data_IF_671117997918
#
_entry.id   IF_671117997918
#
_cell.length_a   1.000
_cell.length_b   1.000
_cell.length_c   1.000
_cell.angle_alpha   90.00
_cell.angle_beta   90.00
_cell.angle_gamma   90.00
#
_symmetry.space_group_name_H-M   'P 1'
#
loop_
_entity.id
_entity.type
_entity.pdbx_description
1 polymer ?
#
# COMPACT_ATOMS: atom_id res chain seq x y z
N UNK A 1 11.59 10.87 11.04
CA UNK A 1 12.31 9.86 10.48
C UNK A 1 12.71 10.37 9.01
N UNK A 2 12.92 10.92 8.76
CA UNK A 2 13.45 11.27 6.84
C UNK A 2 15.13 11.96 7.72
N UNK A 3 14.70 12.88 8.70
CA UNK A 3 15.94 13.59 9.13
C UNK A 3 17.04 12.66 9.82
N UNK A 4 16.75 11.32 10.42
CA UNK A 4 17.77 10.45 10.44
C UNK A 4 18.60 9.73 9.54
N UNK A 5 18.34 9.79 8.43
CA UNK A 5 18.71 8.77 7.66
C UNK A 5 19.44 9.76 6.29
N UNK A 6 20.62 9.15 6.23
CA UNK A 6 21.61 9.56 5.30
C UNK A 6 20.81 9.38 3.95
N UNK A 7 21.17 10.21 2.75
CA UNK A 7 20.27 9.51 1.32
C UNK A 7 21.29 8.60 0.93
N UNK A 8 22.29 8.04 0.98
CA UNK A 8 22.27 6.85 0.89
C UNK A 8 21.87 5.46 1.87
N UNK A 9 21.64 5.73 3.17
CA UNK A 9 20.74 5.11 3.78
C UNK A 9 18.55 5.12 2.85
N UNK A 10 18.78 5.93 2.37
CA UNK A 10 17.42 6.52 1.75
C UNK A 10 17.44 5.38 0.38
N UNK A 11 17.95 5.94 -0.47
CA UNK A 11 18.19 5.06 -1.93
C UNK A 11 18.50 3.77 -1.99
N UNK A 12 18.78 3.05 -0.32
CA UNK A 12 18.80 1.39 -0.18
C UNK A 12 18.24 1.41 0.50
N UNK A 13 16.99 1.73 0.93
CA UNK A 13 15.79 0.93 1.90
C UNK A 13 15.21 0.31 1.50
N UNK A 14 15.02 0.28 -0.44
CA UNK A 14 14.67 -1.23 -1.30
C UNK A 14 15.12 -2.15 -0.56
N UNK A 15 16.46 -2.58 -0.02
CA UNK A 15 17.49 -3.33 -0.16
C UNK A 15 17.47 -3.97 1.73
N UNK A 16 17.36 -3.22 2.63
CA UNK A 16 16.68 -3.37 3.84
C UNK A 16 15.39 -3.94 4.34
N UNK A 17 14.45 -3.75 3.37
CA UNK A 17 13.25 -4.07 3.34
C UNK A 17 13.40 -5.79 3.16
N UNK A 18 13.72 -5.55 1.71
CA UNK A 18 13.57 -6.95 1.52
C UNK A 18 14.88 -8.51 1.84
N UNK A 19 15.66 -7.79 2.98
CA UNK A 19 16.59 -8.49 3.33
C UNK A 19 15.53 -8.85 4.84
N UNK A 20 14.27 -7.99 5.01
CA UNK A 20 13.90 -8.60 6.46
C UNK A 20 12.75 -9.18 5.69
N UNK A 21 12.94 -10.21 4.77
CA UNK A 21 12.23 -10.80 4.04
C UNK A 21 10.57 -10.64 3.47
N UNK A 22 10.29 -8.86 3.30
CA UNK A 22 9.52 -8.69 2.61
C UNK A 22 9.49 -8.53 1.11
N UNK A 23 8.44 -9.19 0.65
CA UNK A 23 8.62 -9.13 -0.82
C UNK A 23 8.60 -7.84 -1.41
N UNK A 24 9.07 -7.02 -2.44
CA UNK A 24 8.98 -6.03 -3.19
C UNK A 24 8.00 -6.05 -4.57
N UNK A 25 7.09 -6.27 -4.63
CA UNK A 25 5.64 -6.78 -5.60
C UNK A 25 6.17 -5.39 -6.70
N UNK A 26 6.36 -5.74 -8.29
CA UNK A 26 6.20 -4.99 -8.98
C UNK A 26 4.91 -4.58 -9.27
N UNK A 27 4.76 -3.01 -9.59
CA UNK A 27 3.53 -2.29 -10.04
C UNK A 27 3.31 -2.37 -11.54
N UNK A 28 2.04 -3.33 -12.13
CA UNK A 28 1.44 -3.88 -13.03
C UNK A 28 0.04 -2.87 -13.78
N UNK A 29 -0.01 -3.45 -14.82
CA UNK A 29 -0.56 -2.97 -15.76
C UNK A 29 -1.92 -2.36 -14.95
N UNK A 30 -2.28 -4.03 -14.74
CA UNK A 30 -4.11 -4.83 -14.25
C UNK A 30 -4.21 -3.86 -12.35
N UNK A 31 -2.72 -3.86 -11.93
CA UNK A 31 -3.29 -3.12 -10.40
C UNK A 31 -3.66 -1.71 -10.85
N UNK A 32 -2.86 -0.93 -12.14
CA UNK A 32 -2.94 0.55 -11.96
C UNK A 32 -4.76 0.79 -12.78
N UNK A 33 -5.48 -0.54 -13.58
CA UNK A 33 -6.42 -0.53 -13.89
C UNK A 33 -7.57 -0.46 -12.88
N UNK A 34 -7.20 -1.31 -12.05
CA UNK A 34 -8.04 -2.00 -10.44
C UNK A 34 -7.87 -0.58 -9.69
N UNK A 35 -6.66 0.34 -9.84
CA UNK A 35 -6.71 1.25 -8.97
C UNK A 35 -7.49 2.50 -9.38
N UNK A 36 -7.91 2.47 -10.92
CA UNK A 36 -8.56 3.80 -11.20
C UNK A 36 -10.01 3.14 -11.27
N UNK A 37 -10.32 1.73 -11.46
CA UNK A 37 -11.68 1.78 -11.12
C UNK A 37 -12.22 2.03 -9.80
N UNK A 38 -11.70 1.49 -8.65
CA UNK A 38 -11.67 1.93 -7.32
C UNK A 38 -11.91 3.08 -7.23
N UNK A 39 -10.75 4.30 -7.27
CA UNK A 39 -10.92 5.67 -7.38
C UNK A 39 -12.23 6.20 -8.03
N UNK A 40 -12.80 5.35 -9.02
CA UNK A 40 -14.10 5.84 -9.59
C UNK A 40 -15.02 5.78 -8.91
N UNK A 41 -15.16 4.55 -8.01
CA UNK A 41 -16.41 3.58 -7.58
C UNK A 41 -16.41 4.97 -5.54
N UNK A 42 -14.56 5.44 -5.42
CA UNK A 42 -14.66 5.91 -4.47
C UNK A 42 -14.18 7.47 -4.32
N UNK A 43 -14.54 8.39 -4.16
CA UNK A 43 -14.65 10.02 -4.46
C UNK A 43 -13.60 10.19 -3.46
N UNK A 44 -13.30 9.67 -2.39
CA UNK A 44 -12.02 10.24 -1.51
C UNK A 44 -10.82 9.31 -1.44
N UNK A 45 -10.50 8.26 -2.55
CA UNK A 45 -9.18 8.10 -2.77
C UNK A 45 -8.67 8.83 -3.68
N UNK A 46 -7.31 9.20 -2.95
CA UNK A 46 -6.52 9.94 -3.31
C UNK A 46 -5.39 9.10 -4.51
N UNK A 47 -4.81 9.57 -5.61
CA UNK A 47 -3.94 8.87 -6.49
C UNK A 47 -3.36 7.48 -6.00
N UNK A 48 -2.68 7.95 -4.76
CA UNK A 48 -1.52 7.50 -4.22
C UNK A 48 -2.52 5.64 -3.58
N UNK A 49 -3.17 6.40 -2.65
CA UNK A 49 -4.01 5.33 -1.90
C UNK A 49 -4.77 4.52 -3.12
N UNK A 50 -5.79 4.76 -3.98
CA UNK A 50 -6.09 4.37 -4.82
C UNK A 50 -4.85 3.05 -5.74
N UNK A 51 -3.56 3.52 -5.81
CA UNK A 51 -2.78 2.99 -6.26
C UNK A 51 -2.09 1.11 -5.36
N UNK A 52 -2.01 1.75 -3.73
CA UNK A 52 -2.06 0.67 -3.00
C UNK A 52 -2.95 -0.01 -3.11
N UNK A 53 -4.61 0.58 -3.06
CA UNK A 53 -5.82 -0.72 -3.18
C UNK A 53 -5.89 -1.35 -4.41
N UNK A 54 -5.47 -0.75 -5.49
CA UNK A 54 -5.24 -1.42 -6.64
C UNK A 54 -4.73 -3.03 -6.72
N UNK A 55 -2.99 -2.12 -5.98
CA UNK A 55 -2.47 -3.86 -5.53
C UNK A 55 -3.25 -4.57 -4.86
N UNK A 56 -3.14 -4.26 -4.01
CA UNK A 56 -3.81 -4.94 -2.57
C UNK A 56 -4.93 -6.07 -3.07
N UNK A 57 -6.04 -5.48 -4.81
CA UNK A 57 -7.18 -5.86 -4.87
C UNK A 57 -7.42 -6.79 -6.13
N UNK A 58 -5.77 -6.73 -6.34
CA UNK A 58 -5.17 -7.68 -7.63
C UNK A 58 -4.76 -8.76 -7.34
N UNK A 59 -4.18 -8.79 -5.81
CA UNK A 59 -3.34 -9.86 -5.13
C UNK A 59 -4.04 -10.78 -4.69
N UNK A 60 -5.66 -10.23 -4.11
CA UNK A 60 -6.14 -10.62 -3.26
C UNK A 60 -5.87 -10.51 -1.77
N UNK A 61 -5.11 -9.57 -1.13
CA UNK A 61 -4.24 -9.56 -0.12
C UNK A 61 -4.92 -8.15 0.85
N UNK A 62 -5.29 -8.05 1.92
CA UNK A 62 -4.96 -7.31 3.13
C UNK A 62 -4.34 -6.33 2.59
N UNK A 63 -4.78 -4.73 3.12
CA UNK A 63 -4.12 -3.59 2.88
C UNK A 63 -3.65 -3.71 4.89
N UNK A 64 -2.52 -3.08 5.07
CA UNK A 64 -1.75 -3.27 6.61
C UNK A 64 -1.66 -1.69 6.58
N UNK A 65 -2.65 -1.06 7.42
CA UNK A 65 -2.61 0.67 7.21
C UNK A 65 -3.10 1.13 9.04
N UNK A 66 -2.66 2.02 9.08
CA UNK A 66 -3.42 3.06 10.36
C UNK A 66 -4.05 4.16 10.11
N UNK A 67 -4.39 4.23 8.26
CA UNK A 67 -5.33 4.78 7.83
C UNK A 67 -6.48 4.46 7.86
N UNK A 68 -7.69 5.83 8.53
CA UNK A 68 -8.98 5.54 8.58
C UNK A 68 -10.09 5.15 7.30
N UNK A 69 -8.93 5.51 6.34
CA UNK A 69 -9.70 5.48 5.14
C UNK A 69 -10.37 4.23 4.55
N UNK A 70 -9.50 3.26 4.50
CA UNK A 70 -9.30 2.10 4.00
C UNK A 70 -10.93 1.16 4.89
N UNK A 71 -11.04 0.73 5.88
CA UNK A 71 -11.95 0.19 6.43
C UNK A 71 -13.62 0.29 6.20
N UNK A 72 -13.41 1.50 5.07
CA UNK A 72 -15.13 1.83 5.01
C UNK A 72 -15.00 1.31 3.40
N UNK A 73 -13.92 0.39 2.64
CA UNK A 73 -13.73 -0.15 1.57
C UNK A 73 -13.89 -1.85 1.21
N UNK A 74 -15.20 -2.07 1.20
CA UNK A 74 -15.18 -3.39 1.18
C UNK A 74 -15.19 -4.60 0.09
N UNK A 75 -14.26 -4.35 -0.59
CA UNK A 75 -13.55 -5.14 -1.23
C UNK A 75 -12.01 -5.64 -1.16
N UNK A 76 -11.37 -4.89 -0.58
CA UNK A 76 -10.59 -5.31 0.21
C UNK A 76 -10.39 -5.26 1.35
N UNK A 77 -9.06 -6.33 2.30
CA UNK A 77 -9.44 -6.53 3.84
C UNK A 77 -8.44 -5.66 4.45
N UNK A 78 -9.01 -5.02 5.57
CA UNK A 78 -8.36 -3.39 5.99
C UNK A 78 -7.21 -4.24 7.25
N UNK A 79 -6.28 -4.22 7.87
CA UNK A 79 -5.84 -4.93 9.29
C UNK A 79 -5.34 -3.31 9.65
N UNK A 80 -5.38 -3.09 10.95
CA UNK A 80 -4.78 -1.85 11.50
C UNK A 80 -3.80 -2.39 12.69
N UNK A 81 -2.41 -2.23 12.17
CA UNK A 81 -1.31 -2.87 12.80
C UNK A 81 -0.97 -1.87 14.19
N UNK A 82 -2.43 -1.54 14.53
CA UNK A 82 -2.11 -0.69 16.13
C UNK A 82 -2.91 -1.65 16.92
N UNK A 83 -3.50 -2.75 16.71
CA UNK A 83 -4.53 -3.61 16.80
C UNK A 83 -3.96 -4.69 17.57
N UNK A 84 -2.20 -4.93 16.94
CA UNK A 84 -1.67 -6.04 17.29
C UNK A 84 -0.84 -5.79 18.48
N UNK A 85 -1.19 -6.20 19.77
CA UNK A 85 -0.67 -6.40 21.34
C UNK A 85 0.96 -7.05 20.76
#
# INVERSE_FOLDING_TARGET
MEDTWSKEQLSNSHSKIANEGIELVPLTVDMMDAAGELRRAYDRLNVFDAVHLGTAYTLEEPIVSTDTLYPEIDEVGHFDPRDLE
#
